data_IF_441026658083
#
_entry.id   IF_441026658083
#
_cell.length_a   1.000
_cell.length_b   1.000
_cell.length_c   1.000
_cell.angle_alpha   90.00
_cell.angle_beta   90.00
_cell.angle_gamma   90.00
#
_symmetry.space_group_name_H-M   'P 1'
#
loop_
_entity.id
_entity.type
_entity.pdbx_description
1 polymer ?
#
# COMPACT_ATOMS: atom_id res chain seq x y z
N UNK A 1 13.72 3.50 -14.84
CA UNK A 1 12.30 2.96 -14.69
C UNK A 1 12.33 2.94 -13.51
N UNK A 2 11.13 3.64 -12.73
CA UNK A 2 10.63 3.55 -11.28
C UNK A 2 9.70 2.16 -10.82
N UNK A 3 10.70 1.10 -10.13
CA UNK A 3 10.35 0.00 -9.80
C UNK A 3 8.89 -0.31 -8.62
N UNK A 4 8.11 0.87 -8.22
CA UNK A 4 7.27 1.02 -7.28
C UNK A 4 6.19 1.39 -8.59
N UNK A 5 6.28 2.16 -9.48
CA UNK A 5 5.15 2.38 -10.41
C UNK A 5 5.25 1.32 -11.20
N UNK A 6 5.95 0.64 -11.64
CA UNK A 6 5.85 -0.88 -12.30
C UNK A 6 4.81 -1.74 -11.45
N UNK A 7 5.09 -1.82 -10.44
CA UNK A 7 4.51 -2.75 -9.09
C UNK A 7 3.18 -2.16 -9.00
N UNK A 8 2.99 -0.41 -9.27
CA UNK A 8 1.45 -0.11 -8.70
C UNK A 8 1.05 -0.39 -10.43
N UNK A 9 1.03 -0.71 -11.71
CA UNK A 9 0.52 -1.20 -12.87
C UNK A 9 0.17 -2.31 -12.91
N UNK A 10 1.14 -3.48 -12.31
CA UNK A 10 1.17 -4.95 -12.21
C UNK A 10 -0.42 -5.01 -11.33
N UNK A 11 -0.21 -4.78 -10.09
CA UNK A 11 -1.45 -4.82 -9.05
C UNK A 11 -2.74 -4.11 -10.33
N UNK A 12 -2.42 -2.77 -10.10
CA UNK A 12 -3.74 -2.30 -11.54
C UNK A 12 -4.29 -3.17 -12.37
N UNK A 13 -3.38 -3.71 -13.12
CA UNK A 13 -3.96 -4.46 -14.24
C UNK A 13 -4.21 -6.09 -13.91
N UNK A 14 -4.12 -6.48 -12.75
CA UNK A 14 -4.52 -7.37 -11.95
C UNK A 14 -6.35 -7.56 -11.58
N UNK A 15 -6.27 -5.70 -11.33
CA UNK A 15 -7.39 -5.22 -10.36
C UNK A 15 -8.71 -5.46 -11.65
N UNK A 16 -8.11 -5.15 -12.90
CA UNK A 16 -9.03 -4.74 -14.00
C UNK A 16 -9.59 -6.24 -14.48
N UNK A 17 -8.24 -7.25 -14.75
CA UNK A 17 -9.04 -8.70 -15.08
C UNK A 17 -9.96 -8.80 -14.67
N UNK A 18 -10.16 -8.62 -13.08
CA UNK A 18 -11.70 -9.22 -12.49
C UNK A 18 -12.59 -8.20 -12.75
N UNK A 19 -12.47 -7.19 -12.93
CA UNK A 19 -14.07 -6.07 -13.19
C UNK A 19 -14.13 -5.51 -14.27
N UNK A 20 -13.78 -5.25 -15.36
CA UNK A 20 -13.35 -5.24 -16.98
C UNK A 20 -13.29 -5.92 -17.68
N UNK A 21 -13.81 -6.18 -18.59
CA UNK A 21 -12.45 -6.63 -19.65
C UNK A 21 -11.56 -5.35 -20.82
N UNK A 22 -12.22 -4.04 -20.52
CA UNK A 22 -10.89 -3.18 -21.08
C UNK A 22 -9.94 -2.95 -20.84
N UNK A 23 -9.28 -3.39 -21.91
CA UNK A 23 -7.64 -3.54 -21.36
C UNK A 23 -6.77 -1.57 -21.48
N UNK A 24 -6.35 -1.10 -20.60
CA UNK A 24 -5.99 0.15 -20.18
C UNK A 24 -4.56 -0.16 -20.52
N UNK A 25 -4.18 0.98 -21.73
CA UNK A 25 -2.88 1.01 -21.68
C UNK A 25 -2.15 1.62 -20.70
N UNK A 26 -0.90 1.22 -21.14
CA UNK A 26 0.42 2.19 -20.21
C UNK A 26 0.43 3.35 -20.26
N UNK A 27 0.09 3.89 -21.19
CA UNK A 27 -0.18 5.50 -21.61
C UNK A 27 -1.06 6.23 -20.74
N UNK A 28 -2.41 5.89 -20.74
CA UNK A 28 -3.48 5.98 -19.60
C UNK A 28 -3.20 5.61 -18.43
N UNK A 29 -2.96 4.89 -17.83
CA UNK A 29 -2.34 4.71 -16.53
C UNK A 29 -1.41 5.24 -16.03
N UNK A 30 -0.36 5.48 -16.55
CA UNK A 30 0.74 6.91 -16.58
C UNK A 30 -0.11 8.26 -16.26
N UNK A 31 -0.90 8.73 -16.96
CA UNK A 31 -2.00 9.79 -17.04
C UNK A 31 -2.98 10.06 -15.84
N UNK A 32 -3.33 8.85 -15.18
CA UNK A 32 -4.48 8.91 -14.30
C UNK A 32 -3.78 8.94 -13.26
N UNK A 33 -2.62 7.90 -12.70
CA UNK A 33 -1.74 8.26 -11.85
C UNK A 33 -1.10 9.51 -11.62
N UNK A 34 -0.70 10.30 -12.81
CA UNK A 34 0.15 11.83 -12.73
C UNK A 34 -0.89 12.40 -12.31
N UNK A 35 -2.31 12.42 -12.44
CA UNK A 35 -3.32 13.07 -12.17
C UNK A 35 -3.93 13.26 -10.66
N UNK A 36 -3.92 11.57 -10.05
CA UNK A 36 -3.92 11.19 -9.05
C UNK A 36 -2.94 12.13 -7.80
N UNK A 37 -1.91 11.66 -8.38
CA UNK A 37 -0.26 11.95 -7.50
C UNK A 37 -0.16 13.35 -6.99
N UNK A 38 -0.72 14.36 -8.15
CA UNK A 38 -1.23 15.68 -8.08
C UNK A 38 -1.90 15.98 -7.16
N UNK A 39 -2.90 15.52 -7.48
CA UNK A 39 -4.38 15.84 -6.08
C UNK A 39 -3.82 15.47 -4.53
N UNK A 40 -2.76 14.72 -4.57
CA UNK A 40 -2.45 14.27 -3.24
C UNK A 40 -2.04 15.51 -2.13
N UNK A 41 -2.56 15.50 -1.05
CA UNK A 41 -2.17 16.89 -0.35
C UNK A 41 -1.60 16.13 1.07
N UNK A 42 -0.67 17.32 2.13
CA UNK A 42 -0.04 17.10 3.16
C UNK A 42 -0.71 15.67 3.96
N UNK A 43 -2.18 15.88 3.98
CA UNK A 43 -2.94 15.36 5.07
C UNK A 43 -3.31 13.68 4.15
N UNK A 44 -2.30 13.49 3.34
CA UNK A 44 -2.95 12.07 2.79
C UNK A 44 -1.19 11.51 2.69
N UNK A 45 -0.29 12.31 3.27
CA UNK A 45 0.62 11.80 3.85
C UNK A 45 1.04 11.54 5.85
N UNK A 46 -0.01 11.73 6.33
CA UNK A 46 0.00 11.54 7.36
C UNK A 46 -0.15 10.09 7.78
N UNK A 47 1.29 9.75 8.54
CA UNK A 47 0.93 8.17 9.08
C UNK A 47 0.11 7.90 9.90
N UNK A 48 -0.98 7.34 9.53
CA UNK A 48 -2.05 7.11 10.42
C UNK A 48 -1.30 5.34 10.68
N UNK A 49 -1.06 4.91 11.79
CA UNK A 49 -0.78 4.12 11.78
C UNK A 49 -1.78 3.00 11.61
N UNK A 50 -1.86 1.76 10.40
CA UNK A 50 -2.88 1.04 10.42
C UNK A 50 -2.89 0.05 11.48
N UNK A 51 -4.49 -0.04 11.43
CA UNK A 51 -5.48 -0.42 12.58
C UNK A 51 -4.85 -1.38 12.56
N UNK A 52 -4.02 -2.08 13.43
CA UNK A 52 -3.90 -3.67 13.69
C UNK A 52 -4.88 -4.59 13.31
N UNK A 53 -5.24 -5.45 13.14
CA UNK A 53 -6.53 -6.39 12.90
C UNK A 53 -5.70 -7.65 13.06
N UNK A 54 -6.02 -8.19 14.52
CA UNK A 54 -6.14 -9.72 14.42
C UNK A 54 -6.37 -10.50 13.11
N UNK A 55 -5.72 -11.55 13.27
CA UNK A 55 -6.48 -12.57 11.98
C UNK A 55 -7.97 -12.97 12.54
N UNK A 56 -8.43 -12.83 13.52
CA UNK A 56 -9.78 -12.72 13.90
C UNK A 56 -10.76 -11.48 13.60
N UNK A 57 -9.91 -10.29 13.23
CA UNK A 57 -11.16 -9.18 13.09
C UNK A 57 -11.23 -7.95 13.93
N UNK A 58 -10.52 -8.49 14.95
CA UNK A 58 -10.47 -7.95 15.97
C UNK A 58 -9.31 -6.39 16.04
N UNK A 59 -10.01 -5.12 16.19
CA UNK A 59 -8.90 -4.57 16.32
C UNK A 59 -8.21 -4.16 17.14
N UNK A 60 -6.80 -4.04 17.14
CA UNK A 60 -5.49 -4.19 18.21
C UNK A 60 -5.66 -2.38 18.58
N UNK A 61 -5.36 -2.08 19.74
CA UNK A 61 -5.23 -0.55 20.29
C UNK A 61 -4.01 -0.41 19.33
N UNK A 62 -4.11 1.07 18.95
CA UNK A 62 -2.40 1.53 18.16
C UNK A 62 -0.87 1.06 20.08
N UNK A 63 0.22 0.72 19.34
CA UNK A 63 1.55 -0.44 19.97
C UNK A 63 1.73 1.36 20.70
N UNK A 64 2.33 1.37 21.85
CA UNK A 64 2.37 2.46 22.91
C UNK A 64 4.15 2.78 21.89
N UNK A 65 4.20 4.42 22.19
CA UNK A 65 5.08 5.01 21.45
C UNK A 65 6.71 4.74 21.76
N UNK A 66 6.69 3.58 22.81
CA UNK A 66 8.06 3.36 23.62
C UNK A 66 7.88 1.55 23.04
N UNK A 67 7.89 1.01 22.28
CA UNK A 67 7.33 -0.45 21.46
C UNK A 67 8.95 -0.24 20.81
N UNK A 68 9.69 -0.86 21.26
CA UNK A 68 11.08 -1.73 20.65
C UNK A 68 10.65 -3.08 20.12
N UNK A 69 11.14 -2.71 19.15
CA UNK A 69 11.18 -4.46 18.33
C UNK A 69 12.24 -5.20 19.44
N UNK A 70 11.95 -6.13 19.61
CA UNK A 70 13.42 -7.49 20.54
C UNK A 70 12.94 -8.04 18.99
N UNK A 71 14.15 -8.34 18.93
CA UNK A 71 14.91 -9.42 18.33
C UNK A 71 14.98 -10.76 19.07
N UNK A 72 14.16 -11.51 18.77
CA UNK A 72 13.74 -12.99 19.39
C UNK A 72 15.50 -13.79 19.63
N UNK A 73 15.67 -14.27 20.38
CA UNK A 73 16.64 -15.21 20.78
C UNK A 73 16.61 -16.34 20.00
N UNK A 74 15.66 -16.83 19.53
CA UNK A 74 15.70 -17.84 19.31
C UNK A 74 16.11 -18.20 17.94
N UNK A 75 16.09 -16.80 16.99
CA UNK A 75 16.73 -17.19 15.66
C UNK A 75 18.06 -16.88 15.41
N UNK A 76 18.78 -16.43 16.59
CA UNK A 76 20.00 -16.00 16.34
C UNK A 76 20.76 -17.54 16.54
N UNK A 77 21.29 -17.69 15.00
CA UNK A 77 22.57 -19.13 15.03
C UNK A 77 23.72 -18.73 15.10
#
# INVERSE_FOLDING_TARGET
MDVAIVNAYIVFREAQKSSTGKSVTNAEFLLELHAEMLALGKRDFTDRPPKQQTESGTMLPPLPPDHEAKECPEYQI
#
